data_IF_811691234673
#
_entry.id   IF_811691234673
#
_cell.length_a   1.000
_cell.length_b   1.000
_cell.length_c   1.000
_cell.angle_alpha   90.00
_cell.angle_beta   90.00
_cell.angle_gamma   90.00
#
_symmetry.space_group_name_H-M   'P 1'
#
loop_
_entity.id
_entity.type
_entity.pdbx_description
1 polymer ?
#
# COMPACT_ATOMS: atom_id res chain seq x y z
N UNK A 1 -26.56 94.97 -17.41
CA UNK A 1 -26.96 93.59 -17.92
C UNK A 1 -25.13 93.14 -18.00
N UNK A 2 -24.80 92.06 -16.57
CA UNK A 2 -23.97 91.69 -16.31
C UNK A 2 -24.12 90.01 -16.58
N UNK A 3 -23.22 89.11 -17.51
CA UNK A 3 -23.65 87.79 -17.79
C UNK A 3 -22.45 87.52 -16.70
N UNK A 4 -22.79 86.05 -16.05
CA UNK A 4 -21.85 85.58 -15.30
C UNK A 4 -21.99 84.21 -16.48
N UNK A 5 -20.23 83.47 -16.32
CA UNK A 5 -20.16 82.41 -16.33
C UNK A 5 -20.15 81.31 -15.74
N UNK A 6 -21.03 80.31 -15.71
CA UNK A 6 -20.78 79.39 -15.09
C UNK A 6 -19.32 78.05 -15.36
N UNK A 7 -18.82 78.13 -14.17
CA UNK A 7 -17.71 76.89 -13.89
C UNK A 7 -18.56 75.20 -14.10
N UNK A 8 -18.27 74.86 -14.72
CA UNK A 8 -18.47 73.57 -14.46
C UNK A 8 -16.88 72.73 -14.11
N UNK A 9 -17.71 72.28 -12.67
CA UNK A 9 -16.10 71.07 -12.06
C UNK A 9 -16.53 70.19 -12.93
N UNK A 10 -15.26 69.26 -13.36
CA UNK A 10 -15.02 68.35 -14.01
C UNK A 10 -14.52 66.95 -12.77
N UNK A 11 -15.66 66.63 -11.66
CA UNK A 11 -15.03 65.03 -11.50
C UNK A 11 -14.45 64.19 -12.22
N UNK A 12 -13.13 63.79 -11.97
CA UNK A 12 -12.52 63.34 -12.27
C UNK A 12 -13.13 61.60 -11.50
N UNK A 13 -13.17 60.55 -11.79
CA UNK A 13 -13.74 59.61 -11.03
C UNK A 13 -12.61 58.31 -11.38
N UNK A 14 -11.91 58.09 -10.34
CA UNK A 14 -10.42 57.36 -10.03
C UNK A 14 -11.32 56.00 -10.16
N UNK A 15 -11.47 55.18 -10.64
CA UNK A 15 -11.80 53.69 -10.57
C UNK A 15 -10.58 53.02 -10.05
N UNK A 16 -10.39 52.42 -8.79
CA UNK A 16 -9.81 51.70 -8.39
C UNK A 16 -10.05 49.81 -8.96
N UNK A 17 -9.53 49.35 -9.61
CA UNK A 17 -9.68 48.24 -10.30
C UNK A 17 -8.97 47.26 -9.08
N UNK A 18 -10.03 46.76 -8.18
CA UNK A 18 -9.64 45.57 -7.28
C UNK A 18 -9.04 44.17 -8.12
N UNK A 19 -7.89 44.12 -7.95
CA UNK A 19 -6.92 42.85 -8.61
C UNK A 19 -7.30 42.17 -7.46
N UNK A 20 -8.49 40.85 -7.85
CA UNK A 20 -8.79 39.62 -7.13
C UNK A 20 -7.67 39.00 -6.84
N UNK A 21 -7.51 38.93 -5.62
CA UNK A 21 -6.23 37.22 -5.40
C UNK A 21 -6.55 36.23 -5.48
N UNK A 22 -6.39 35.77 -6.93
CA UNK A 22 -6.72 34.24 -7.11
C UNK A 22 -6.05 33.41 -5.84
N UNK A 23 -7.42 32.63 -5.07
CA UNK A 23 -7.42 31.84 -4.26
C UNK A 23 -5.82 30.94 -4.24
N UNK A 24 -4.80 31.14 -3.30
CA UNK A 24 -3.61 30.59 -3.63
C UNK A 24 -3.99 28.76 -3.19
N UNK A 25 -3.50 28.35 -4.79
CA UNK A 25 -3.91 27.14 -4.85
C UNK A 25 -3.56 26.15 -3.14
N UNK A 26 -5.04 25.83 -3.16
CA UNK A 26 -4.69 24.56 -1.88
C UNK A 26 -3.69 23.75 -2.11
N UNK A 27 -2.61 23.93 -1.16
CA UNK A 27 -1.33 23.02 -0.99
C UNK A 27 -2.30 21.35 -0.99
N UNK A 28 -2.44 20.39 -2.19
CA UNK A 28 -2.42 18.76 -1.88
C UNK A 28 -1.63 18.54 -0.48
N UNK A 29 -2.64 17.85 0.66
CA UNK A 29 -2.45 17.27 1.32
C UNK A 29 -1.22 16.00 1.18
N UNK A 30 -0.06 16.17 2.25
CA UNK A 30 0.69 15.24 1.89
C UNK A 30 0.28 13.70 1.50
N UNK A 31 0.87 12.81 0.59
CA UNK A 31 0.64 11.50 0.23
C UNK A 31 0.75 10.79 1.79
N UNK A 32 -0.26 9.72 2.32
CA UNK A 32 -0.36 9.27 3.33
C UNK A 32 0.54 8.35 3.71
N UNK A 33 1.29 7.92 4.67
CA UNK A 33 2.09 6.77 4.85
C UNK A 33 1.57 5.36 4.36
N UNK A 34 2.66 4.44 4.58
CA UNK A 34 2.34 2.80 4.30
C UNK A 34 0.97 2.02 5.25
N UNK A 35 0.61 2.76 6.49
CA UNK A 35 -0.32 2.67 7.25
C UNK A 35 -1.61 3.33 6.92
N UNK A 36 -1.98 4.47 6.69
CA UNK A 36 -2.28 4.96 5.88
C UNK A 36 -2.85 5.22 4.23
N UNK A 37 -1.90 4.30 3.79
CA UNK A 37 -2.13 3.31 1.99
C UNK A 37 -2.92 2.08 3.06
N UNK A 38 -2.91 1.38 4.17
CA UNK A 38 -3.56 0.32 4.02
C UNK A 38 -4.79 0.46 4.59
N UNK A 39 -4.92 1.72 5.81
CA UNK A 39 -6.39 2.37 5.82
C UNK A 39 -7.35 2.70 4.72
N UNK A 40 -6.86 3.15 3.78
CA UNK A 40 -8.03 3.74 2.74
C UNK A 40 -7.88 2.70 1.62
N UNK A 41 -7.45 1.19 1.81
CA UNK A 41 -7.70 0.35 0.51
C UNK A 41 -8.04 -0.84 1.56
N UNK A 42 -7.95 -1.06 2.84
CA UNK A 42 -8.60 -1.78 3.25
C UNK A 42 -9.56 -1.52 4.62
N UNK A 43 -10.84 -2.15 5.15
CA UNK A 43 -11.47 -1.53 6.09
C UNK A 43 -11.73 -2.73 6.75
N UNK A 44 -13.01 -3.10 6.70
CA UNK A 44 -13.50 -4.51 7.35
C UNK A 44 -14.18 -5.29 6.20
N UNK A 45 -13.88 -6.70 6.54
CA UNK A 45 -14.38 -7.70 5.37
C UNK A 45 -15.31 -7.47 5.35
N UNK A 46 -15.80 -7.46 3.43
CA UNK A 46 -16.52 -6.56 3.35
C UNK A 46 -17.00 -7.60 1.85
N UNK A 47 -16.33 -8.58 1.51
CA UNK A 47 -16.44 -9.50 0.25
C UNK A 47 -15.78 -8.81 -0.93
N UNK A 48 -14.72 -8.10 -0.68
CA UNK A 48 -13.88 -7.71 -1.78
C UNK A 48 -12.75 -8.08 -2.20
N UNK A 49 -12.47 -9.11 -2.51
CA UNK A 49 -11.11 -10.39 -2.68
C UNK A 49 -10.08 -9.51 -3.10
N UNK A 50 -10.00 -8.33 -2.99
CA UNK A 50 -9.11 -7.66 -4.19
C UNK A 50 -8.51 -6.57 -3.54
N UNK A 51 -8.75 -5.97 -2.17
CA UNK A 51 -8.68 -5.26 -1.30
C UNK A 51 -7.44 -5.77 -0.32
N UNK A 52 -7.36 -5.24 0.89
CA UNK A 52 -5.96 -5.66 1.85
C UNK A 52 -6.82 -5.66 3.02
N UNK A 53 -8.41 -5.47 3.70
CA UNK A 53 -8.88 -5.89 4.94
C UNK A 53 -8.16 -6.83 5.70
N UNK A 54 -7.97 -7.89 5.09
CA UNK A 54 -7.28 -8.92 6.22
C UNK A 54 -5.60 -8.62 6.28
N UNK A 55 -4.75 -7.82 5.25
CA UNK A 55 -3.86 -7.25 5.77
C UNK A 55 -3.64 -6.71 6.75
N UNK A 56 -4.81 -5.41 6.96
CA UNK A 56 -4.62 -4.58 7.41
C UNK A 56 -5.19 -4.85 8.99
N UNK A 57 -6.44 -5.67 9.05
CA UNK A 57 -6.59 -6.70 10.77
C UNK A 57 -5.21 -7.38 10.81
N UNK A 58 -4.63 -7.80 10.17
CA UNK A 58 -3.23 -9.15 10.46
C UNK A 58 -2.26 -7.62 10.75
N UNK A 59 -1.71 -6.47 10.41
CA UNK A 59 -0.82 -5.29 10.76
C UNK A 59 -0.59 -5.05 11.84
N UNK A 60 -2.37 -4.54 12.62
CA UNK A 60 -2.93 -4.74 13.82
C UNK A 60 -2.65 -5.16 14.96
N UNK A 61 -2.72 -6.92 14.37
CA UNK A 61 -3.29 -7.98 15.20
C UNK A 61 -1.63 -8.17 15.87
N UNK A 62 -0.57 -7.90 14.63
CA UNK A 62 0.95 -8.14 14.83
C UNK A 62 1.95 -6.80 15.48
N UNK A 63 0.88 -5.78 15.79
CA UNK A 63 1.14 -4.86 16.57
C UNK A 63 2.26 -3.78 15.85
N UNK A 64 1.73 -3.70 14.68
CA UNK A 64 2.95 -3.35 13.23
C UNK A 64 2.95 -1.92 12.62
N UNK A 65 1.06 -1.16 13.41
CA UNK A 65 0.75 -0.43 12.29
C UNK A 65 1.56 0.69 12.73
N UNK A 66 2.07 0.84 14.00
CA UNK A 66 2.92 2.39 14.32
C UNK A 66 3.88 2.13 13.23
N UNK A 67 5.15 1.10 12.84
CA UNK A 67 6.13 0.58 12.25
C UNK A 67 5.34 1.47 10.85
N UNK A 68 4.62 0.69 10.14
CA UNK A 68 4.04 1.44 8.94
C UNK A 68 3.94 2.96 9.28
N UNK A 69 3.43 3.43 10.08
CA UNK A 69 3.23 5.16 10.06
C UNK A 69 3.97 5.67 10.44
N UNK A 70 5.39 5.52 10.71
CA UNK A 70 6.59 6.20 11.36
C UNK A 70 7.34 6.60 9.39
N UNK A 71 7.11 8.25 9.90
CA UNK A 71 7.41 8.84 9.19
C UNK A 71 9.11 9.11 8.30
N UNK A 72 9.87 8.77 9.11
CA UNK A 72 11.60 7.94 9.01
C UNK A 72 11.83 6.84 8.25
N UNK A 73 11.04 5.90 8.52
CA UNK A 73 10.67 4.53 6.95
C UNK A 73 10.64 5.32 5.94
N UNK A 74 11.70 4.32 5.49
CA UNK A 74 11.42 4.39 3.85
C UNK A 74 11.43 2.66 3.52
N UNK A 75 10.72 2.42 3.26
CA UNK A 75 10.53 0.47 2.80
C UNK A 75 9.74 0.77 1.94
N UNK A 76 9.87 -0.75 0.79
CA UNK A 76 9.07 -1.19 0.01
C UNK A 76 8.45 -2.57 0.61
N UNK A 77 6.90 -2.19 0.82
CA UNK A 77 6.39 -3.30 1.51
C UNK A 77 5.70 -4.39 0.13
N UNK A 78 5.27 -5.21 -0.17
CA UNK A 78 4.61 -6.30 -0.73
C UNK A 78 3.16 -6.40 0.04
N UNK A 79 2.47 -6.41 -0.70
CA UNK A 79 0.36 -6.16 -0.20
C UNK A 79 0.33 -7.37 -1.03
N UNK A 80 0.02 -8.51 0.11
CA UNK A 80 -1.32 -9.75 -0.23
C UNK A 80 -2.51 -9.30 -0.23
N UNK A 81 -3.26 -9.34 -1.44
CA UNK A 81 -4.98 -9.81 -0.99
C UNK A 81 -5.37 -10.50 -0.26
N UNK A 82 -6.97 -10.16 -0.20
CA UNK A 82 -7.86 -11.33 0.63
C UNK A 82 -7.73 -12.64 -0.08
N UNK A 83 -7.55 -12.57 -1.43
CA UNK A 83 -7.54 -13.37 -2.26
C UNK A 83 -6.27 -14.30 -1.43
N UNK A 84 -5.25 -13.60 -1.54
CA UNK A 84 -3.93 -14.43 -0.71
C UNK A 84 -3.95 -15.10 0.13
N UNK A 85 -4.92 -14.74 1.31
CA UNK A 85 -4.97 -15.32 2.58
C UNK A 85 -6.04 -16.38 2.71
N UNK A 86 -7.12 -15.67 1.68
CA UNK A 86 -7.63 -17.41 1.68
C UNK A 86 -7.03 -18.38 1.02
N UNK A 87 -6.13 -18.42 -0.21
CA UNK A 87 -5.29 -19.16 -0.62
C UNK A 87 -4.16 -19.65 0.97
N UNK A 88 -3.95 -19.02 1.27
CA UNK A 88 -3.10 -19.42 2.59
C UNK A 88 -3.97 -20.03 3.86
N UNK A 89 -4.83 -19.88 4.18
CA UNK A 89 -6.11 -20.61 4.62
C UNK A 89 -6.02 -22.02 4.37
N UNK A 90 -6.87 -21.82 2.81
CA UNK A 90 -6.90 -22.90 2.02
C UNK A 90 -6.30 -24.41 2.17
N UNK A 91 -4.68 -23.88 1.79
CA UNK A 91 -3.66 -24.83 2.08
C UNK A 91 -3.34 -25.17 3.03
N UNK A 92 -3.44 -24.53 4.45
CA UNK A 92 -2.78 -24.71 5.86
C UNK A 92 -4.36 -25.69 6.33
N UNK A 93 -5.63 -25.44 6.08
CA UNK A 93 -6.43 -26.23 6.71
C UNK A 93 -7.43 -26.88 5.95
N UNK A 94 -7.38 -26.53 4.50
CA UNK A 94 -7.92 -27.50 3.67
C UNK A 94 -8.79 -27.00 2.33
N UNK A 95 -9.36 -26.67 1.35
CA UNK A 95 -9.81 -26.85 -0.11
C UNK A 95 -11.04 -26.31 0.72
N UNK A 96 -11.97 -26.64 1.70
CA UNK A 96 -13.48 -26.20 1.78
C UNK A 96 -13.20 -24.64 2.48
N UNK A 97 -11.95 -24.00 2.39
CA UNK A 97 -11.96 -22.56 2.70
C UNK A 97 -11.95 -21.49 1.55
N UNK A 98 -12.07 -22.34 0.36
CA UNK A 98 -12.21 -21.88 -0.63
C UNK A 98 -13.28 -20.76 -1.02
N UNK A 99 -14.04 -21.49 0.01
CA UNK A 99 -15.55 -21.23 -0.36
C UNK A 99 -15.98 -20.14 1.08
N UNK A 100 -14.92 -20.26 1.67
CA UNK A 100 -15.34 -19.35 3.15
C UNK A 100 -15.57 -17.86 3.08
N UNK A 101 -16.23 -16.53 3.31
CA UNK A 101 -15.76 -15.69 3.64
C UNK A 101 -14.55 -14.94 4.11
N UNK A 102 -14.63 -13.91 4.23
CA UNK A 102 -13.39 -12.99 4.56
C UNK A 102 -13.37 -13.13 6.37
N UNK A 103 -14.83 -12.83 6.77
CA UNK A 103 -15.10 -12.97 8.07
C UNK A 103 -14.03 -14.23 9.08
N UNK A 104 -14.83 -15.35 8.09
CA UNK A 104 -14.36 -17.00 8.36
C UNK A 104 -12.59 -16.88 8.34
N UNK A 105 -11.50 -16.21 6.96
CA UNK A 105 -10.59 -16.16 7.06
C UNK A 105 -9.94 -15.52 7.59
N UNK A 106 -10.36 -14.24 8.66
CA UNK A 106 -9.92 -13.70 9.66
C UNK A 106 -9.70 -14.29 10.77
N UNK A 107 -11.00 -14.85 10.90
CA UNK A 107 -10.64 -15.85 12.42
C UNK A 107 -9.57 -17.04 12.36
N UNK A 108 -9.27 -17.84 11.03
CA UNK A 108 -7.89 -18.96 10.85
C UNK A 108 -6.90 -17.86 11.29
N UNK A 109 -6.71 -17.12 10.50
CA UNK A 109 -5.66 -15.86 10.74
C UNK A 109 -5.13 -15.46 12.11
N UNK A 110 -6.13 -14.97 13.02
CA UNK A 110 -6.03 -14.90 14.43
C UNK A 110 -5.83 -16.13 15.13
N UNK A 111 -6.74 -17.39 15.02
CA UNK A 111 -6.36 -18.84 15.51
C UNK A 111 -4.91 -19.08 15.35
N UNK A 112 -4.36 -18.83 13.93
CA UNK A 112 -2.89 -18.92 13.74
C UNK A 112 -1.98 -18.45 14.52
N UNK A 113 -1.94 -17.29 14.78
CA UNK A 113 -1.47 -16.51 15.76
C UNK A 113 -1.73 -16.93 17.00
N UNK A 114 -2.86 -16.97 17.80
CA UNK A 114 -3.06 -17.91 19.23
C UNK A 114 -2.93 -18.78 19.10
N UNK A 115 -2.49 -19.81 18.24
CA UNK A 115 -1.79 -21.19 18.59
C UNK A 115 -0.23 -21.02 18.15
N UNK A 116 0.32 -20.23 17.60
CA UNK A 116 2.01 -19.81 17.30
C UNK A 116 2.26 -18.32 17.60
N UNK A 117 2.17 -17.78 18.70
CA UNK A 117 2.16 -16.55 18.68
C UNK A 117 3.56 -15.77 18.20
N UNK A 118 3.24 -14.57 17.24
CA UNK A 118 4.40 -14.17 16.67
C UNK A 118 4.62 -14.37 15.28
N UNK A 119 3.70 -15.30 14.68
CA UNK A 119 3.67 -16.12 13.29
C UNK A 119 2.92 -14.46 12.34
N UNK A 120 1.78 -14.41 12.44
CA UNK A 120 1.57 -12.86 12.11
C UNK A 120 2.78 -11.76 11.73
N UNK A 121 3.17 -11.78 13.09
CA UNK A 121 4.54 -10.48 13.11
C UNK A 121 5.94 -10.94 11.67
N UNK A 122 6.06 -11.93 12.26
CA UNK A 122 7.04 -12.96 11.69
C UNK A 122 6.69 -12.66 9.70
N UNK A 123 6.08 -13.24 9.09
CA UNK A 123 5.39 -12.99 8.26
C UNK A 123 5.43 -11.98 7.55
N UNK A 124 3.98 -11.09 8.29
CA UNK A 124 4.45 -9.31 7.61
C UNK A 124 5.51 -8.75 7.58
N UNK A 125 6.82 -9.14 8.81
CA UNK A 125 8.09 -8.49 8.99
C UNK A 125 8.76 -9.07 7.14
N UNK A 126 8.21 -10.26 6.88
CA UNK A 126 8.61 -10.92 5.25
C UNK A 126 8.23 -10.24 4.69
N UNK A 127 7.02 -9.73 4.67
CA UNK A 127 6.78 -8.84 3.56
C UNK A 127 6.92 -7.22 3.45
N UNK A 128 7.83 -7.14 4.15
CA UNK A 128 8.73 -5.68 3.90
C UNK A 128 10.30 -5.70 3.85
N UNK A 129 10.59 -4.76 2.97
CA UNK A 129 12.06 -4.82 2.70
C UNK A 129 12.66 -3.31 2.75
N UNK A 130 13.80 -2.92 3.17
CA UNK A 130 14.49 -1.54 3.42
C UNK A 130 14.80 -0.66 2.02
N UNK A 131 14.31 0.38 2.16
CA UNK A 131 14.63 1.04 0.65
C UNK A 131 13.13 1.20 -0.25
N UNK A 132 13.27 2.12 -1.24
CA UNK A 132 11.93 2.23 -2.37
C UNK A 132 12.46 1.72 -3.46
N UNK A 133 12.02 0.16 -3.83
CA UNK A 133 11.89 -0.16 -5.15
C UNK A 133 10.81 -0.20 -5.94
N UNK A 134 10.78 1.04 -6.93
CA UNK A 134 9.56 0.98 -7.69
C UNK A 134 9.42 -0.42 -8.65
N UNK A 135 8.35 -0.35 -9.46
CA UNK A 135 8.43 -1.42 -10.32
C UNK A 135 9.41 -1.67 -10.98
N UNK A 136 9.69 -0.35 -12.26
CA UNK A 136 10.69 -0.09 -12.90
C UNK A 136 12.24 -0.76 -12.92
N UNK A 137 12.79 -0.50 -11.37
CA UNK A 137 13.62 -1.04 -10.37
C UNK A 137 13.40 -2.57 -10.58
N UNK A 138 12.36 -3.37 -10.12
CA UNK A 138 12.15 -4.82 -9.54
C UNK A 138 11.63 -5.34 -10.89
N UNK A 139 11.56 -5.00 -12.18
CA UNK A 139 11.51 -5.49 -13.44
C UNK A 139 12.82 -5.17 -14.30
N UNK A 140 13.91 -4.85 -13.74
CA UNK A 140 14.94 -4.18 -14.63
C UNK A 140 16.37 -5.13 -13.90
N UNK A 141 16.38 -5.42 -12.51
CA UNK A 141 17.51 -6.44 -12.38
C UNK A 141 17.13 -7.89 -12.52
N UNK A 142 18.52 -8.25 -12.71
CA UNK A 142 19.18 -9.58 -13.08
C UNK A 142 17.71 -10.78 -12.61
N UNK A 143 17.55 -11.80 -12.93
CA UNK A 143 16.65 -12.78 -12.32
C UNK A 143 16.97 -13.35 -10.92
N UNK A 144 16.08 -13.39 -10.11
CA UNK A 144 16.85 -14.04 -9.04
C UNK A 144 17.73 -12.95 -7.97
N UNK A 145 17.44 -12.07 -8.13
CA UNK A 145 18.06 -10.83 -7.40
C UNK A 145 17.53 -11.05 -5.92
N UNK A 146 17.98 -11.27 -5.10
CA UNK A 146 17.91 -11.12 -3.81
C UNK A 146 17.44 -9.71 -3.03
N UNK A 147 16.96 -9.88 -2.53
CA UNK A 147 16.20 -8.65 -1.46
C UNK A 147 15.93 -9.39 0.18
N UNK A 148 16.89 -8.63 1.28
CA UNK A 148 16.67 -8.89 2.42
C UNK A 148 15.10 -8.31 3.00
N UNK A 149 14.78 -8.81 3.70
CA UNK A 149 13.74 -8.60 4.71
C UNK A 149 13.36 -8.17 5.56
N UNK A 150 12.85 -7.33 6.36
CA UNK A 150 12.72 -6.95 7.83
C UNK A 150 12.84 -8.21 8.77
N UNK A 151 12.34 -9.02 8.12
CA UNK A 151 12.04 -10.41 9.57
C UNK A 151 13.68 -10.64 9.25
N UNK A 152 14.73 -10.80 8.55
CA UNK A 152 15.76 -10.62 8.15
C UNK A 152 16.22 -12.37 7.08
N UNK A 153 14.92 -12.62 6.54
CA UNK A 153 15.21 -13.75 5.33
C UNK A 153 15.34 -12.83 4.04
N UNK A 154 15.22 -14.09 2.96
CA UNK A 154 15.54 -13.38 1.81
C UNK A 154 14.04 -13.77 1.08
N UNK A 155 13.99 -12.94 -0.28
CA UNK A 155 12.65 -13.04 -0.80
C UNK A 155 13.71 -12.58 -2.22
N UNK A 156 13.61 -13.50 -3.73
CA UNK A 156 14.41 -13.18 -4.53
C UNK A 156 13.12 -12.84 -5.50
N UNK A 157 13.89 -12.29 -6.59
CA UNK A 157 12.97 -11.31 -7.32
C UNK A 157 13.19 -11.98 -9.01
N UNK A 158 12.43 -12.36 -9.48
CA UNK A 158 12.67 -12.64 -10.99
C UNK A 158 11.46 -12.50 -11.75
N UNK A 159 12.15 -10.96 -12.46
CA UNK A 159 11.39 -10.50 -13.80
C UNK A 159 10.59 -11.43 -14.47
N UNK A 160 9.17 -11.24 -15.42
CA UNK A 160 8.92 -11.72 -15.89
C UNK A 160 7.93 -10.69 -17.07
N UNK A 161 9.09 -9.49 -18.03
CA UNK A 161 9.24 -8.68 -18.26
C UNK A 161 8.09 -8.57 -19.20
N UNK A 162 8.22 -9.53 -20.48
CA UNK A 162 6.75 -9.34 -21.42
C UNK A 162 5.10 -9.54 -20.45
N UNK A 163 4.94 -9.76 -19.30
CA UNK A 163 3.75 -9.60 -18.52
C UNK A 163 4.04 -8.37 -17.87
N UNK A 164 5.00 -7.94 -17.54
CA UNK A 164 5.40 -6.36 -17.17
C UNK A 164 5.03 -6.94 -15.39
N UNK A 165 5.31 -7.85 -15.10
CA UNK A 165 5.52 -8.54 -13.67
C UNK A 165 6.42 -9.27 -12.83
N UNK A 166 6.59 -9.79 -11.76
CA UNK A 166 8.05 -9.85 -11.23
C UNK A 166 7.01 -11.57 -10.47
N UNK A 167 7.85 -12.41 -10.25
CA UNK A 167 7.44 -13.40 -9.62
C UNK A 167 8.73 -13.27 -8.48
N UNK A 168 8.30 -13.33 -7.08
CA UNK A 168 8.74 -12.82 -6.24
C UNK A 168 9.16 -14.67 -5.10
N UNK A 169 10.10 -15.03 -5.67
CA UNK A 169 10.69 -16.63 -4.45
C UNK A 169 10.93 -16.51 -3.50
N UNK A 170 10.19 -17.08 -2.63
CA UNK A 170 10.21 -16.77 -1.06
C UNK A 170 10.70 -18.51 -0.50
N UNK A 171 10.83 -18.76 0.97
CA UNK A 171 11.58 -19.61 1.67
C UNK A 171 10.53 -21.12 1.80
N UNK A 172 9.43 -20.94 1.49
CA UNK A 172 8.26 -22.16 1.20
C UNK A 172 8.99 -22.77 -0.15
N UNK A 173 8.95 -23.77 -0.30
CA UNK A 173 9.52 -24.63 -1.32
C UNK A 173 8.30 -25.30 -2.51
N UNK A 174 7.50 -25.71 -2.03
CA UNK A 174 6.24 -26.90 -1.67
C UNK A 174 5.16 -25.54 -1.82
N UNK A 175 5.03 -24.30 -1.85
CA UNK A 175 3.64 -23.47 -2.54
C UNK A 175 4.02 -22.87 -3.69
N UNK A 176 2.86 -21.86 -3.54
CA UNK A 176 2.86 -21.40 -5.18
C UNK A 176 3.58 -20.45 -5.00
N UNK A 177 4.87 -19.57 -5.33
CA UNK A 177 5.73 -18.04 -5.76
C UNK A 177 4.31 -17.18 -6.15
N UNK A 178 4.63 -15.97 -5.09
CA UNK A 178 3.87 -15.02 -5.49
C UNK A 178 4.25 -14.08 -6.41
N UNK A 179 3.34 -13.76 -7.56
CA UNK A 179 4.00 -13.03 -8.25
C UNK A 179 3.50 -11.18 -8.01
N UNK A 180 4.05 -9.81 -8.56
CA UNK A 180 3.59 -9.09 -8.59
C UNK A 180 1.97 -8.49 -9.61
N UNK A 181 1.28 -7.84 -8.72
CA UNK A 181 0.05 -7.67 -9.69
C UNK A 181 0.07 -6.50 -10.30
N UNK A 182 -0.04 -6.49 -11.34
CA UNK A 182 0.15 -5.05 -12.52
C UNK A 182 -0.22 -3.96 -12.06
N UNK A 183 -1.80 -4.21 -11.95
CA UNK A 183 -2.56 -3.17 -11.27
C UNK A 183 -3.02 -2.67 -9.73
N UNK A 184 -1.77 -3.00 -9.34
CA UNK A 184 -1.22 -2.73 -7.97
C UNK A 184 -0.25 -2.64 -7.73
N UNK A 185 0.57 -1.47 -8.65
CA UNK A 185 2.16 -1.16 -8.37
C UNK A 185 2.26 0.16 -8.32
N UNK A 186 3.84 0.42 -7.76
CA UNK A 186 3.73 1.88 -7.74
C UNK A 186 2.84 2.56 -6.57
N UNK A 187 2.29 1.88 -5.84
CA UNK A 187 1.30 2.54 -4.65
C UNK A 187 2.00 3.62 -3.66
N UNK A 188 2.32 4.47 -3.67
CA UNK A 188 3.38 5.54 -3.44
C UNK A 188 2.74 6.12 -1.94
N UNK A 189 3.34 6.10 -1.39
CA UNK A 189 3.24 6.52 0.56
C UNK A 189 4.36 8.04 0.82
N UNK A 190 3.95 8.44 1.75
CA UNK A 190 5.04 9.22 2.31
C UNK A 190 6.74 8.80 2.45
N UNK A 191 6.45 7.56 3.14
CA UNK A 191 7.88 6.79 3.30
C UNK A 191 7.82 5.78 3.46
N UNK A 192 7.29 5.38 2.21
CA UNK A 192 7.50 4.18 1.03
C UNK A 192 6.86 4.03 -0.20
N UNK A 193 6.86 2.69 -0.68
CA UNK A 193 6.20 2.35 -2.15
C UNK A 193 5.58 0.88 -1.59
N UNK A 194 4.20 0.69 -2.14
CA UNK A 194 3.46 -1.00 -2.14
C UNK A 194 3.18 -1.22 -3.23
N UNK A 195 3.13 -2.88 -3.37
CA UNK A 195 2.91 -3.47 -4.49
C UNK A 195 2.02 -4.56 -4.42
N UNK A 196 1.22 -4.53 -4.75
CA UNK A 196 0.21 -5.75 -4.15
C UNK A 196 0.77 -7.12 -5.07
N UNK A 197 0.77 -8.37 -3.93
CA UNK A 197 1.32 -9.86 -4.66
C UNK A 197 -0.28 -10.61 -4.51
N UNK A 198 -0.01 -11.59 -5.19
CA UNK A 198 -1.29 -12.87 -5.54
C UNK A 198 -1.08 -13.93 -4.62
N UNK A 199 -0.33 -13.93 -3.95
CA UNK A 199 -0.18 -14.96 -2.76
C UNK A 199 0.59 -14.32 -1.71
N UNK A 200 0.38 -14.89 -0.43
CA UNK A 200 1.40 -14.73 0.95
C UNK A 200 3.13 -14.70 0.92
N UNK A 201 3.45 -14.24 1.22
CA UNK A 201 5.53 -14.82 1.11
C UNK A 201 5.24 -15.41 2.37
N UNK A 202 5.72 -16.61 2.44
CA UNK A 202 5.94 -17.33 3.54
C UNK A 202 7.84 -17.76 4.23
N UNK A 203 8.29 -17.12 5.18
CA UNK A 203 9.48 -17.25 5.39
C UNK A 203 9.89 -19.23 5.45
N UNK A 204 8.86 -19.66 5.87
CA UNK A 204 9.15 -21.03 6.02
C UNK A 204 8.15 -21.99 5.95
N UNK A 205 7.70 -23.00 5.44
CA UNK A 205 6.72 -23.87 5.61
C UNK A 205 6.12 -23.72 6.45
N UNK A 206 4.50 -23.27 6.97
CA UNK A 206 3.85 -22.84 7.96
C UNK A 206 2.74 -24.15 8.54
#
# INVERSE_FOLDING_TARGET
MKLRPLIAAAASAVLFSAVAAAPAGAASAPPPTLAGVLDAQGGRPDHNWYDFDLLAAGVDAAGLSEALDDPAANLTVFLPNDRAFQALVADLYGPLYWFADEATILSQLVRLETSAPGTLRTVILYHAVSGQIDSKTALSVPSGTPLTTLQGGTVRVSPVAWLGTAVLTDADRNDVDPWLVPSKLDIRASNGIAHGISFVLRPADL
#
